data_IF_107740711557
#
_entry.id   IF_107740711557
#
_cell.length_a   1.000
_cell.length_b   1.000
_cell.length_c   1.000
_cell.angle_alpha   90.00
_cell.angle_beta   90.00
_cell.angle_gamma   90.00
#
_symmetry.space_group_name_H-M   'P 1'
#
loop_
_entity.id
_entity.type
_entity.pdbx_description
1 polymer ?
#
# COMPACT_ATOMS: atom_id res chain seq x y z
N UNK A 1 36.84 -37.90 -5.40
CA UNK A 1 36.56 -36.22 -5.62
C UNK A 1 35.41 -35.80 -4.51
N UNK A 2 35.90 -35.21 -3.89
CA UNK A 2 35.00 -34.20 -2.43
C UNK A 2 34.73 -32.60 -2.53
N UNK A 3 33.99 -32.65 -3.63
CA UNK A 3 34.28 -31.35 -4.25
C UNK A 3 32.37 -31.35 -4.76
N UNK A 4 31.48 -31.81 -4.30
CA UNK A 4 30.33 -31.49 -5.14
C UNK A 4 29.58 -30.36 -3.90
N UNK A 5 29.62 -29.42 -4.26
CA UNK A 5 29.26 -28.21 -3.93
C UNK A 5 27.83 -28.30 -3.47
N UNK A 6 27.10 -28.26 -1.63
CA UNK A 6 25.96 -28.35 -1.25
C UNK A 6 24.59 -28.38 -2.56
N UNK A 7 23.80 -29.48 -2.39
CA UNK A 7 22.40 -29.20 -3.49
C UNK A 7 21.87 -27.50 -2.93
N UNK A 8 21.79 -26.62 -3.75
CA UNK A 8 21.47 -25.08 -3.70
C UNK A 8 20.05 -25.76 -2.65
N UNK A 9 20.12 -24.98 -1.11
CA UNK A 9 18.76 -24.98 -0.51
C UNK A 9 17.40 -24.79 -1.42
N UNK A 10 16.61 -25.79 -1.00
CA UNK A 10 15.55 -25.74 -1.64
C UNK A 10 14.91 -23.98 -1.11
N UNK A 11 14.14 -23.26 -1.60
CA UNK A 11 13.50 -22.48 -1.54
C UNK A 11 12.74 -22.54 -0.56
N UNK A 12 11.96 -22.21 0.79
CA UNK A 12 11.25 -22.44 1.32
C UNK A 12 9.91 -21.94 0.83
N UNK A 13 8.72 -22.25 0.71
CA UNK A 13 7.38 -21.49 -0.08
C UNK A 13 7.31 -20.73 0.63
N UNK A 14 7.75 -19.31 0.44
CA UNK A 14 6.70 -18.00 1.14
C UNK A 14 5.71 -18.11 1.03
N UNK A 15 4.78 -17.94 2.29
CA UNK A 15 3.63 -17.60 2.31
C UNK A 15 3.07 -16.86 1.10
N UNK A 16 1.58 -16.81 0.63
CA UNK A 16 0.79 -16.02 -0.34
C UNK A 16 1.03 -14.55 0.30
N UNK A 17 1.29 -13.58 0.09
CA UNK A 17 1.38 -12.15 0.97
C UNK A 17 -0.01 -11.68 0.59
N UNK A 18 -0.50 -11.44 2.12
CA UNK A 18 -1.94 -11.22 2.21
C UNK A 18 -2.23 -9.74 1.48
N UNK A 19 -2.63 -9.49 0.61
CA UNK A 19 -2.27 -7.86 0.31
C UNK A 19 -4.43 -7.60 -0.19
N UNK A 20 -5.27 -6.61 0.79
CA UNK A 20 -6.36 -6.18 0.25
C UNK A 20 -6.65 -5.03 -0.42
N UNK A 21 -7.64 -4.66 -0.54
CA UNK A 21 -8.79 -3.41 -0.79
C UNK A 21 -9.46 -2.85 -0.47
N UNK A 22 -9.49 -1.68 -0.03
CA UNK A 22 -10.87 -0.85 0.62
C UNK A 22 -10.89 0.13 0.20
N UNK A 23 -12.21 0.33 -0.52
CA UNK A 23 -12.87 1.60 -0.75
C UNK A 23 -13.33 2.25 0.30
N UNK A 24 -12.74 3.77 0.21
CA UNK A 24 -13.86 4.71 0.94
C UNK A 24 -14.91 4.92 0.63
N UNK A 25 -16.09 4.94 1.26
CA UNK A 25 -17.28 5.72 0.87
C UNK A 25 -17.77 6.33 1.67
N UNK A 26 -19.14 7.51 1.51
CA UNK A 26 -19.76 8.26 2.33
C UNK A 26 -19.78 7.56 3.68
N UNK A 27 -19.78 7.52 4.71
CA UNK A 27 -20.10 7.02 6.48
C UNK A 27 -19.27 5.73 6.00
N UNK A 28 -18.28 5.31 5.86
CA UNK A 28 -17.38 4.68 6.14
C UNK A 28 -17.17 4.85 7.51
N UNK A 29 -17.07 3.47 8.65
CA UNK A 29 -16.64 3.71 9.94
C UNK A 29 -15.39 3.48 10.43
N UNK A 30 -14.78 4.11 11.22
CA UNK A 30 -13.34 3.30 11.71
C UNK A 30 -13.32 1.92 11.99
N UNK A 31 -14.45 1.49 12.69
CA UNK A 31 -14.77 -0.22 13.10
C UNK A 31 -14.08 -0.96 11.71
N UNK A 32 -15.02 -0.81 11.01
CA UNK A 32 -15.02 -0.99 9.72
C UNK A 32 -13.33 -1.30 8.87
N UNK A 33 -12.91 -0.27 8.88
CA UNK A 33 -11.52 0.43 8.72
C UNK A 33 -10.66 -0.59 9.42
N UNK A 34 -10.69 -0.70 10.63
CA UNK A 34 -10.45 -1.26 11.48
C UNK A 34 -10.52 -2.76 11.55
N UNK A 35 -11.75 -3.64 11.55
CA UNK A 35 -11.57 -5.06 10.95
C UNK A 35 -10.43 -5.58 9.71
N UNK A 36 -10.93 -4.66 8.60
CA UNK A 36 -10.19 -4.85 7.63
C UNK A 36 -8.52 -5.00 7.98
N UNK A 37 -7.79 -4.11 8.82
CA UNK A 37 -6.76 -3.72 8.76
C UNK A 37 -6.36 -5.07 10.22
N UNK A 38 -7.41 -5.56 10.55
CA UNK A 38 -6.94 -6.31 12.09
C UNK A 38 -6.55 -8.04 11.02
N UNK A 39 -6.70 -8.30 9.93
CA UNK A 39 -6.13 -9.40 9.26
C UNK A 39 -4.79 -9.33 9.12
N UNK A 40 -3.64 -10.34 9.18
CA UNK A 40 -2.78 -10.25 8.73
C UNK A 40 -2.29 -10.00 7.47
N UNK A 41 -2.47 -8.69 7.17
CA UNK A 41 -2.07 -7.85 6.01
C UNK A 41 -0.81 -7.65 5.70
N UNK A 42 0.20 -7.73 5.19
CA UNK A 42 0.76 -7.04 4.24
C UNK A 42 0.76 -6.08 3.96
N UNK A 43 -0.10 -5.78 3.31
CA UNK A 43 -0.10 -4.62 2.23
C UNK A 43 -1.79 -4.08 2.45
N UNK A 44 -2.41 -3.28 2.22
CA UNK A 44 -3.94 -2.80 1.91
C UNK A 44 -3.66 -1.54 0.71
N UNK A 45 -4.16 -1.61 -0.43
CA UNK A 45 -4.93 -0.26 -1.19
C UNK A 45 -6.07 0.24 -0.67
N UNK A 46 -5.96 1.14 -0.49
CA UNK A 46 -6.69 2.23 -0.08
C UNK A 46 -7.67 2.69 -1.39
N UNK A 47 -8.86 2.80 -1.56
CA UNK A 47 -9.25 3.84 -3.18
C UNK A 47 -10.05 4.76 -2.10
N UNK A 48 -9.21 6.32 -2.21
CA UNK A 48 -9.54 7.49 -1.66
C UNK A 48 -9.96 8.36 -2.70
N UNK A 49 -10.74 9.22 -2.60
CA UNK A 49 -11.37 10.21 -3.75
C UNK A 49 -10.43 11.05 -4.04
N UNK A 50 -11.12 11.78 -5.08
CA UNK A 50 -10.05 12.32 -5.95
C UNK A 50 -7.98 12.55 -6.37
N UNK A 51 -7.81 13.46 -5.44
CA UNK A 51 -6.63 13.37 -5.49
C UNK A 51 -5.85 12.84 -4.20
N UNK A 52 -6.33 11.84 -3.49
CA UNK A 52 -6.03 11.34 -2.37
C UNK A 52 -6.89 11.72 -1.12
N UNK A 53 -7.68 11.54 -0.89
CA UNK A 53 -8.64 12.69 0.45
C UNK A 53 -9.78 11.22 0.68
N UNK A 54 -9.62 11.22 1.87
CA UNK A 54 -10.12 10.28 3.29
C UNK A 54 -10.88 11.32 3.77
N UNK A 55 -12.01 10.09 4.78
CA UNK A 55 -12.72 11.25 6.07
C UNK A 55 -11.56 11.58 7.09
N UNK A 56 -10.92 12.72 6.56
CA UNK A 56 -9.72 12.93 7.26
C UNK A 56 -9.88 13.24 8.52
N UNK A 57 -11.38 13.94 8.39
CA UNK A 57 -12.16 14.71 10.06
C UNK A 57 -12.30 13.83 10.65
N UNK A 58 -12.33 12.27 10.68
CA UNK A 58 -12.82 11.23 11.44
C UNK A 58 -11.13 11.09 11.91
N UNK A 59 -11.07 11.16 13.38
CA UNK A 59 -9.47 10.95 13.90
C UNK A 59 -9.40 9.39 14.08
N UNK A 60 -10.67 8.77 14.64
CA UNK A 60 -10.53 7.13 14.70
C UNK A 60 -10.22 6.55 13.19
N UNK A 61 -10.64 7.47 12.07
CA UNK A 61 -10.54 6.55 11.13
C UNK A 61 -8.94 6.55 10.91
N UNK A 62 -8.20 7.88 10.93
CA UNK A 62 -6.95 8.30 10.37
C UNK A 62 -6.17 7.44 10.97
N UNK A 63 -6.34 7.58 12.58
CA UNK A 63 -5.96 6.58 13.53
C UNK A 63 -5.39 5.32 13.46
N UNK A 64 -6.81 4.68 12.90
CA UNK A 64 -6.45 3.10 12.18
C UNK A 64 -5.83 2.78 11.43
N UNK A 65 -5.93 4.06 10.54
CA UNK A 65 -4.39 3.66 9.54
C UNK A 65 -3.00 3.44 9.93
N UNK A 66 -3.26 4.97 10.80
CA UNK A 66 -1.76 4.91 11.29
C UNK A 66 -1.09 3.56 12.11
N UNK A 67 -1.92 3.21 13.32
CA UNK A 67 -1.74 2.00 13.87
C UNK A 67 -1.38 0.52 13.24
N UNK A 68 -2.23 0.60 12.27
CA UNK A 68 -2.13 -0.66 10.91
C UNK A 68 -0.38 -0.35 10.05
N UNK A 69 0.27 0.83 9.55
CA UNK A 69 1.30 1.48 9.38
C UNK A 69 2.17 1.07 10.56
N UNK A 70 2.31 1.37 11.67
CA UNK A 70 2.70 1.21 12.56
C UNK A 70 3.06 -0.36 12.83
N UNK A 71 2.03 -1.48 12.68
CA UNK A 71 2.60 -2.61 12.85
C UNK A 71 3.09 -3.29 11.26
N UNK A 72 3.38 -2.40 10.69
CA UNK A 72 4.04 -3.06 9.28
C UNK A 72 3.32 -3.05 8.08
N UNK A 73 2.10 -2.42 8.13
CA UNK A 73 1.07 -3.01 6.71
C UNK A 73 1.60 -1.56 6.11
N UNK A 74 2.06 -2.12 4.89
CA UNK A 74 1.70 -1.10 4.01
C UNK A 74 0.65 -0.43 2.97
N UNK A 75 0.28 0.70 3.89
CA UNK A 75 -1.10 1.04 2.97
C UNK A 75 -0.52 2.18 1.42
N UNK A 76 -1.41 1.68 0.87
CA UNK A 76 -1.09 3.01 -0.78
C UNK A 76 -2.35 3.37 -0.87
N UNK A 77 -2.62 4.48 -1.04
CA UNK A 77 -3.76 5.33 -1.47
C UNK A 77 -3.83 5.16 -3.14
N UNK A 78 -4.82 5.21 -3.87
CA UNK A 78 -5.55 4.77 -5.23
C UNK A 78 -6.90 5.72 -4.76
N UNK A 79 -6.43 6.54 -6.75
CA UNK A 79 -7.72 7.54 -6.51
C UNK A 79 -8.67 6.59 -6.94
N UNK A 80 -9.94 6.68 -6.75
CA UNK A 80 -11.81 5.99 -7.13
C UNK A 80 -11.75 6.47 -9.10
N UNK A 81 -10.96 7.90 -8.73
CA UNK A 81 -11.04 8.12 -10.45
C UNK A 81 -10.71 7.69 -11.71
N UNK A 82 -11.18 6.79 -12.74
CA UNK A 82 -10.68 6.31 -13.67
C UNK A 82 -9.75 7.00 -13.97
N UNK A 83 -9.52 7.93 -14.02
CA UNK A 83 -7.97 9.16 -14.22
C UNK A 83 -7.80 10.29 -13.45
N UNK A 84 -6.36 9.86 -12.70
CA UNK A 84 -6.04 10.76 -11.83
C UNK A 84 -4.67 10.77 -10.91
N UNK A 85 -4.32 11.47 -10.16
CA UNK A 85 -2.94 10.83 -9.62
C UNK A 85 -3.20 11.45 -8.04
N UNK A 86 -2.87 10.37 -7.38
CA UNK A 86 -2.96 11.21 -5.68
C UNK A 86 -1.76 11.86 -5.38
N UNK A 87 -2.06 12.87 -4.93
CA UNK A 87 -0.99 14.17 -4.28
C UNK A 87 -1.20 13.52 -2.62
N UNK A 88 -0.84 13.72 -2.15
CA UNK A 88 -0.48 14.02 -0.50
C UNK A 88 0.01 14.75 -0.02
N UNK A 89 1.05 15.52 -0.80
CA UNK A 89 1.76 16.93 -0.32
C UNK A 89 0.98 18.08 -1.24
N UNK A 90 0.21 18.01 -1.98
CA UNK A 90 -0.76 18.96 -2.53
C UNK A 90 -1.75 19.26 -1.69
N UNK A 91 -2.47 18.84 -0.79
CA UNK A 91 -3.78 19.31 -0.10
C UNK A 91 -3.91 18.62 1.70
N UNK A 92 -4.24 20.16 2.25
CA UNK A 92 -4.83 19.30 3.70
C UNK A 92 -5.21 18.53 4.88
N UNK A 93 -5.73 17.68 3.38
CA UNK A 93 -6.90 16.21 3.39
C UNK A 93 -5.62 15.56 3.27
N UNK A 94 -5.17 15.70 2.04
CA UNK A 94 -3.94 14.45 1.64
C UNK A 94 -2.86 14.30 3.08
N UNK A 95 -2.50 15.64 3.24
CA UNK A 95 -1.80 15.90 4.47
C UNK A 95 -1.53 15.11 5.51
N UNK A 96 -3.13 14.44 6.16
CA UNK A 96 -3.52 13.59 7.40
C UNK A 96 -3.30 12.32 6.62
N UNK A 97 -3.35 11.93 5.98
CA UNK A 97 -3.21 10.31 5.22
C UNK A 97 -1.40 10.08 5.28
N UNK A 98 -0.82 11.17 5.14
CA UNK A 98 0.70 11.03 4.75
C UNK A 98 0.87 11.28 5.94
N UNK A 99 0.27 11.38 7.04
CA UNK A 99 0.82 11.82 8.51
C UNK A 99 0.77 10.65 9.28
N UNK A 100 -0.33 9.69 8.53
CA UNK A 100 -0.64 8.37 8.86
C UNK A 100 -0.04 7.63 8.31
N UNK A 101 0.68 7.33 7.42
CA UNK A 101 2.13 6.74 6.80
C UNK A 101 1.35 6.22 5.88
N UNK A 102 0.38 6.94 5.02
CA UNK A 102 0.09 6.10 3.88
C UNK A 102 0.67 6.41 2.85
N UNK A 103 1.41 5.67 1.62
CA UNK A 103 1.94 6.21 0.49
C UNK A 103 1.02 6.74 -0.69
N UNK A 104 1.39 7.81 -1.85
CA UNK A 104 0.93 8.01 -2.66
C UNK A 104 1.00 6.37 -3.58
N UNK A 105 -0.37 6.34 -4.20
CA UNK A 105 -0.09 5.70 -5.42
C UNK A 105 -0.13 6.55 -6.76
N UNK A 106 -0.13 7.47 -6.71
CA UNK A 106 0.55 8.27 -7.64
C UNK A 106 -0.99 7.80 -8.63
N UNK A 107 -0.55 7.82 -10.20
CA UNK A 107 -1.34 7.82 -11.38
C UNK A 107 -1.79 6.00 -11.55
N UNK A 108 -1.27 5.51 -10.62
CA UNK A 108 -1.25 3.72 -10.60
C UNK A 108 -2.95 3.03 -10.59
N UNK A 109 -3.32 2.00 -11.09
CA UNK A 109 -4.74 1.66 -11.23
C UNK A 109 -4.55 0.71 -9.96
N UNK A 110 -5.40 0.80 -9.08
CA UNK A 110 -5.93 -0.05 -8.29
C UNK A 110 -5.55 -1.67 -8.29
N UNK A 111 -5.87 -2.25 -9.41
CA UNK A 111 -5.44 -3.59 -9.85
C UNK A 111 -3.64 -3.57 -10.18
N UNK A 112 -2.87 -2.25 -10.21
CA UNK A 112 -1.37 -2.25 -10.60
C UNK A 112 -1.04 -2.29 -9.29
N UNK A 113 -1.55 -1.72 -8.43
CA UNK A 113 -0.97 -1.18 -7.65
C UNK A 113 -0.92 -2.30 -6.67
N UNK A 114 -2.30 -3.65 -6.73
CA UNK A 114 -2.59 -4.60 -6.08
C UNK A 114 -1.55 -5.77 -6.72
N UNK A 115 -1.33 -5.88 -7.86
CA UNK A 115 -0.18 -7.00 -8.56
C UNK A 115 0.89 -6.29 -7.96
N UNK A 116 1.62 -5.24 -8.32
CA UNK A 116 2.75 -4.85 -7.52
C UNK A 116 2.94 -5.10 -6.23
N UNK A 117 1.93 -5.05 -5.31
CA UNK A 117 2.21 -5.19 -3.49
C UNK A 117 1.99 -7.02 -3.89
N UNK A 118 1.89 -7.63 -4.51
CA UNK A 118 1.33 -9.22 -4.23
C UNK A 118 2.51 -9.16 -5.23
N UNK A 119 3.38 -8.94 -6.06
CA UNK A 119 4.59 -9.03 -6.65
C UNK A 119 5.75 -8.95 -5.62
N UNK A 120 5.80 -7.55 -4.99
CA UNK A 120 7.44 -7.35 -4.70
C UNK A 120 7.48 -7.75 -3.23
N UNK A 121 5.76 -8.25 -2.21
CA UNK A 121 6.01 -9.00 -1.45
C UNK A 121 6.04 -10.51 -1.27
N UNK A 122 5.70 -11.08 -2.78
CA UNK A 122 6.57 -12.75 -3.04
C UNK A 122 8.12 -12.47 -3.36
N UNK A 123 8.68 -11.49 -3.35
CA UNK A 123 10.30 -11.40 -3.04
C UNK A 123 10.63 -11.38 -1.77
N UNK A 124 12.14 -11.96 -1.55
CA UNK A 124 12.51 -11.49 -0.41
C UNK A 124 13.28 -10.22 -0.09
N UNK A 125 12.56 -8.90 -0.08
CA UNK A 125 12.27 -7.74 -0.08
C UNK A 125 12.26 -7.30 1.60
N UNK A 126 12.76 -6.40 2.39
CA UNK A 126 12.39 -6.04 3.13
C UNK A 126 11.33 -4.70 2.60
N UNK A 127 10.23 -5.04 3.88
CA UNK A 127 8.96 -3.71 3.87
C UNK A 127 9.65 -2.47 3.45
N UNK A 128 10.63 -1.23 4.11
CA UNK A 128 10.39 -0.61 3.52
C UNK A 128 11.35 -0.62 1.81
N UNK A 129 11.95 -1.43 1.72
CA UNK A 129 12.63 -1.37 0.37
C UNK A 129 11.34 -1.60 -0.49
N UNK A 130 10.24 -2.16 0.06
CA UNK A 130 8.88 -2.50 -0.90
C UNK A 130 7.88 -0.69 -0.62
N UNK A 131 8.26 -0.46 0.23
CA UNK A 131 7.84 0.67 0.05
C UNK A 131 8.16 2.22 -0.73
N UNK A 132 9.31 1.95 -1.05
CA UNK A 132 10.32 2.80 -1.62
C UNK A 132 9.70 2.15 -3.10
N UNK A 133 9.44 0.83 -3.46
CA UNK A 133 9.59 0.68 -4.75
C UNK A 133 8.10 0.76 -5.61
N UNK A 134 7.03 0.92 -4.64
CA UNK A 134 5.81 1.72 -5.07
C UNK A 134 5.73 2.96 -6.11
N UNK A 135 7.07 3.93 -5.64
CA UNK A 135 6.90 5.22 -5.87
C UNK A 135 8.02 5.00 -7.41
N UNK A 136 8.44 3.74 -7.81
CA UNK A 136 9.34 3.57 -8.69
C UNK A 136 8.47 2.82 -9.76
N UNK A 137 8.76 3.56 -11.09
CA UNK A 137 8.18 2.41 -12.53
C UNK A 137 8.72 1.58 -12.50
N UNK A 138 8.01 0.26 -12.26
CA UNK A 138 8.87 -1.44 -12.55
C UNK A 138 8.72 -1.63 -14.26
N UNK A 139 7.40 -1.53 -14.61
CA UNK A 139 6.91 -1.75 -16.16
C UNK A 139 5.92 -0.74 -16.63
N UNK A 140 5.85 0.92 -16.07
CA UNK A 140 5.04 2.09 -16.72
C UNK A 140 4.09 1.72 -16.13
N UNK A 141 3.85 1.14 -14.63
CA UNK A 141 2.55 1.16 -13.97
C UNK A 141 2.23 2.51 -13.46
N UNK A 142 3.55 3.19 -12.88
CA UNK A 142 3.82 4.83 -12.63
C UNK A 142 4.61 5.40 -12.91
N UNK A 143 4.00 6.60 -13.01
CA UNK A 143 4.71 8.09 -13.54
C UNK A 143 5.07 8.72 -12.18
N UNK A 144 5.77 8.59 -11.29
CA UNK A 144 6.30 9.40 -10.13
C UNK A 144 6.09 11.53 -10.90
N UNK A 145 5.80 11.67 -9.95
CA UNK A 145 6.08 13.06 -9.63
C UNK A 145 7.67 13.50 -9.45
N UNK A 146 8.11 14.44 -10.63
CA UNK A 146 9.65 14.77 -10.52
C UNK A 146 9.24 16.17 -8.78
N UNK A 147 10.45 15.63 -7.97
CA UNK A 147 10.46 16.44 -6.68
C UNK A 147 11.39 17.68 -7.59
#
# INVERSE_FOLDING_TARGET
PADAAPPAAVPTPQPMPVVGALRVFPGITAQLTRSVLATPLNALVLEAYGMGNGPSRNEAFVEALAEAVARGVTIVDCTQCLRGTVDLSGYATGADLARAGVLSGYDTTVEAALAKLIFLYSQALPTDTIRELMGVSLCGEVTPQAK
#
